data_IF_111942601370
#
_entry.id   IF_111942601370
#
_cell.length_a   1.000
_cell.length_b   1.000
_cell.length_c   1.000
_cell.angle_alpha   90.00
_cell.angle_beta   90.00
_cell.angle_gamma   90.00
#
_symmetry.space_group_name_H-M   'P 1'
#
loop_
_entity.id
_entity.type
_entity.pdbx_description
1 polymer ?
#
# COMPACT_ATOMS: atom_id res chain seq x y z
N UNK A 1 -13.23 -19.53 -7.05
CA UNK A 1 -11.39 -19.50 -6.55
C UNK A 1 -11.62 -20.71 -6.06
N UNK A 2 -12.89 -21.11 -4.79
CA UNK A 2 -13.09 -22.35 -3.99
C UNK A 2 -13.16 -23.37 -4.66
N UNK A 3 -13.80 -23.41 -6.00
CA UNK A 3 -13.90 -24.72 -6.96
C UNK A 3 -12.72 -24.80 -7.22
N UNK A 4 -11.52 -23.69 -7.60
CA UNK A 4 -10.63 -24.15 -8.53
C UNK A 4 -9.14 -24.72 -7.86
N UNK A 5 -9.71 -24.37 -6.59
CA UNK A 5 -8.42 -24.62 -5.85
C UNK A 5 -8.71 -25.35 -4.26
N UNK A 6 -7.85 -26.31 -4.21
CA UNK A 6 -8.06 -27.07 -2.92
C UNK A 6 -7.96 -25.80 -1.10
N UNK A 7 -8.67 -24.71 -1.58
CA UNK A 7 -9.02 -24.13 -0.25
C UNK A 7 -9.67 -24.92 1.10
N UNK A 8 -8.66 -24.82 1.95
CA UNK A 8 -9.57 -25.33 3.29
C UNK A 8 -10.48 -24.78 3.73
N UNK A 9 -9.75 -23.44 4.51
CA UNK A 9 -10.27 -22.50 5.10
C UNK A 9 -11.12 -21.30 5.08
N UNK A 10 -11.59 -20.37 5.08
CA UNK A 10 -12.37 -19.10 4.73
C UNK A 10 -12.17 -18.19 6.13
N UNK A 11 -12.07 -17.02 6.04
CA UNK A 11 -12.40 -16.11 7.14
C UNK A 11 -13.20 -15.04 6.58
N UNK A 12 -14.20 -14.55 7.17
CA UNK A 12 -15.21 -13.80 7.04
C UNK A 12 -15.78 -12.55 7.88
N UNK A 13 -15.28 -11.76 7.80
CA UNK A 13 -15.82 -11.01 9.01
C UNK A 13 -17.27 -10.12 9.24
N UNK A 14 -17.89 -10.25 8.88
CA UNK A 14 -19.31 -10.15 8.53
C UNK A 14 -20.15 -11.30 8.87
N UNK A 15 -21.09 -11.59 9.69
CA UNK A 15 -22.23 -12.34 10.05
C UNK A 15 -22.52 -13.12 8.91
N UNK A 16 -23.52 -12.01 8.55
CA UNK A 16 -24.26 -12.63 7.47
C UNK A 16 -23.47 -12.78 6.01
N UNK A 17 -22.16 -12.87 5.95
CA UNK A 17 -21.55 -12.80 4.73
C UNK A 17 -21.17 -14.90 4.55
N UNK A 18 -21.21 -15.33 5.79
CA UNK A 18 -21.17 -16.55 6.00
C UNK A 18 -21.88 -17.71 4.84
N UNK A 19 -23.44 -17.06 5.37
CA UNK A 19 -24.47 -17.46 4.20
C UNK A 19 -24.61 -16.60 2.83
N UNK A 20 -24.20 -16.32 3.11
CA UNK A 20 -24.32 -15.42 1.27
C UNK A 20 -23.09 -16.69 0.71
N UNK A 21 -22.23 -16.62 1.10
CA UNK A 21 -20.84 -17.35 0.78
C UNK A 21 -21.21 -18.75 0.70
N UNK A 22 -21.85 -19.42 1.77
CA UNK A 22 -22.36 -20.96 0.90
C UNK A 22 -23.14 -20.96 -0.15
N UNK A 23 -24.17 -19.93 0.10
CA UNK A 23 -25.48 -20.28 -0.97
C UNK A 23 -24.57 -19.98 -2.31
N UNK A 24 -24.02 -19.02 -2.77
CA UNK A 24 -23.18 -18.61 -3.82
C UNK A 24 -22.05 -19.48 -4.37
N UNK A 25 -21.21 -20.39 -3.40
CA UNK A 25 -20.52 -21.66 -3.75
C UNK A 25 -21.54 -22.83 -4.38
N UNK A 26 -22.62 -23.07 -3.20
CA UNK A 26 -23.59 -24.04 -3.99
C UNK A 26 -24.08 -23.09 -5.84
N UNK A 27 -24.90 -22.36 -5.96
CA UNK A 27 -25.28 -21.92 -6.84
C UNK A 27 -23.84 -21.87 -8.07
N UNK A 28 -22.60 -21.46 -7.29
CA UNK A 28 -21.65 -21.86 -8.15
C UNK A 28 -21.25 -23.13 -8.86
N UNK A 29 -21.21 -24.14 -8.03
CA UNK A 29 -21.01 -25.50 -8.19
C UNK A 29 -22.16 -26.09 -9.14
N UNK A 30 -23.47 -25.87 -9.07
CA UNK A 30 -24.49 -26.46 -9.58
C UNK A 30 -24.57 -26.13 -11.23
N UNK A 31 -23.82 -24.70 -11.44
CA UNK A 31 -24.09 -23.95 -12.67
C UNK A 31 -22.57 -24.49 -13.50
N UNK A 32 -21.54 -25.06 -12.89
CA UNK A 32 -20.70 -25.95 -13.04
C UNK A 32 -20.90 -27.17 -13.24
N UNK A 33 -21.99 -27.75 -12.95
CA UNK A 33 -22.24 -29.39 -13.22
C UNK A 33 -21.66 -30.41 -12.01
N UNK A 34 -21.22 -29.63 -11.07
CA UNK A 34 -20.66 -30.30 -9.59
C UNK A 34 -21.39 -31.28 -8.81
N UNK A 35 -21.25 -32.17 -8.24
CA UNK A 35 -21.91 -32.64 -7.07
C UNK A 35 -21.16 -32.14 -5.84
N UNK A 36 -22.33 -32.06 -4.73
CA UNK A 36 -21.43 -32.50 -3.33
C UNK A 36 -20.53 -33.20 -2.96
N UNK A 37 -20.09 -34.43 -3.95
CA UNK A 37 -19.05 -35.06 -3.60
C UNK A 37 -18.03 -34.38 -4.54
N UNK A 38 -17.79 -33.87 -5.38
CA UNK A 38 -16.92 -33.83 -6.51
C UNK A 38 -15.73 -32.01 -5.85
N UNK A 39 -16.61 -31.77 -4.75
CA UNK A 39 -15.16 -30.50 -3.83
C UNK A 39 -15.58 -30.56 -2.44
N UNK A 40 -15.06 -30.19 -1.98
CA UNK A 40 -15.01 -29.66 -0.50
C UNK A 40 -15.35 -28.53 -0.42
N UNK A 41 -16.53 -28.85 0.86
CA UNK A 41 -16.60 -27.23 1.71
C UNK A 41 -15.84 -26.71 2.53
N UNK A 42 -14.71 -25.54 2.12
CA UNK A 42 -14.57 -25.32 3.43
C UNK A 42 -14.54 -24.91 4.96
N UNK A 43 -13.91 -25.03 5.72
CA UNK A 43 -14.26 -24.48 7.03
C UNK A 43 -14.43 -22.98 6.77
N UNK A 44 -15.06 -22.16 7.55
CA UNK A 44 -15.78 -20.97 7.71
C UNK A 44 -15.86 -20.52 8.94
N UNK A 45 -14.55 -19.34 8.86
CA UNK A 45 -14.47 -18.64 10.32
C UNK A 45 -15.76 -17.62 10.40
N UNK A 46 -15.89 -17.17 10.91
CA UNK A 46 -16.75 -15.65 11.45
C UNK A 46 -16.46 -14.90 12.13
N UNK A 47 -16.87 -14.07 12.39
CA UNK A 47 -16.90 -12.68 13.10
C UNK A 47 -15.61 -12.07 12.48
N UNK A 48 -15.43 -10.38 14.05
CA UNK A 48 -14.10 -9.50 13.66
C UNK A 48 -12.42 -10.26 13.90
N UNK A 49 -12.49 -11.20 14.34
CA UNK A 49 -11.56 -11.91 14.56
C UNK A 49 -11.08 -12.93 13.57
N UNK A 50 -11.93 -13.28 12.92
CA UNK A 50 -11.51 -14.90 11.75
C UNK A 50 -10.62 -14.33 11.08
N UNK A 51 -9.92 -13.40 10.42
CA UNK A 51 -8.90 -13.57 10.00
C UNK A 51 -7.45 -13.56 10.40
N UNK A 52 -7.54 -13.34 12.01
CA UNK A 52 -6.57 -13.35 12.92
C UNK A 52 -6.72 -14.56 13.16
N UNK A 53 -7.63 -15.28 13.71
CA UNK A 53 -7.82 -16.75 13.51
C UNK A 53 -7.60 -17.69 12.60
N UNK A 54 -8.10 -17.15 11.42
CA UNK A 54 -7.49 -17.89 10.09
C UNK A 54 -5.81 -17.74 9.93
N UNK A 55 -5.22 -17.23 10.47
CA UNK A 55 -4.00 -17.05 9.98
C UNK A 55 -2.79 -17.61 11.07
N UNK A 56 -3.21 -17.76 12.35
CA UNK A 56 -2.68 -18.42 13.36
C UNK A 56 -3.13 -19.29 13.68
N UNK A 57 -4.54 -19.98 13.10
CA UNK A 57 -4.48 -21.42 13.38
C UNK A 57 -4.24 -22.27 11.51
N UNK A 58 -3.81 -21.56 11.01
CA UNK A 58 -3.31 -22.17 9.70
C UNK A 58 -1.84 -22.42 9.07
N UNK A 59 -1.35 -23.58 9.15
CA UNK A 59 -0.11 -23.40 8.98
C UNK A 59 0.05 -22.94 7.24
N UNK A 60 0.92 -21.47 7.23
CA UNK A 60 1.40 -21.52 6.16
C UNK A 60 3.11 -20.96 5.77
N UNK A 61 4.21 -21.54 5.04
CA UNK A 61 5.27 -20.81 4.63
C UNK A 61 4.99 -19.32 4.21
N UNK A 62 4.18 -19.13 3.80
CA UNK A 62 3.71 -17.05 3.39
C UNK A 62 2.66 -17.29 3.58
N UNK A 63 1.82 -15.76 4.02
CA UNK A 63 0.72 -15.29 4.12
C UNK A 63 1.19 -13.83 3.46
N UNK A 64 -0.13 -13.68 2.58
CA UNK A 64 0.25 -12.60 1.19
C UNK A 64 -1.12 -11.62 2.66
N UNK A 65 -0.83 -10.74 2.42
CA UNK A 65 -1.57 -9.90 2.97
C UNK A 65 -2.09 -8.30 2.29
N UNK A 66 -3.14 -8.50 1.84
CA UNK A 66 -3.44 -7.88 0.57
C UNK A 66 -5.05 -7.14 1.19
N UNK A 67 -5.21 -6.85 2.20
CA UNK A 67 -6.74 -6.30 2.85
C UNK A 67 -6.45 -4.63 2.94
N UNK A 68 -7.05 -4.25 2.55
CA UNK A 68 -7.09 -2.64 2.18
C UNK A 68 -7.08 -1.73 3.85
N UNK A 69 -6.23 -0.90 3.58
CA UNK A 69 -6.14 0.18 4.75
C UNK A 69 -5.78 -0.32 5.42
N UNK A 70 -5.60 0.10 7.18
CA UNK A 70 -5.30 -0.23 8.73
C UNK A 70 -5.84 -1.47 8.83
N UNK A 71 -7.17 -1.79 8.59
CA UNK A 71 -7.19 -2.98 8.96
C UNK A 71 -6.66 -4.54 9.08
N UNK A 72 -6.05 -4.14 8.18
CA UNK A 72 -4.60 -5.06 7.65
C UNK A 72 -4.00 -5.28 9.07
N UNK A 73 -3.23 -4.34 9.67
CA UNK A 73 -2.62 -4.43 10.83
C UNK A 73 -2.63 -5.19 11.62
N UNK A 74 -3.90 -6.04 12.34
CA UNK A 74 -3.58 -6.90 12.73
C UNK A 74 -3.15 -8.77 12.71
N UNK A 75 -3.75 -8.53 11.50
CA UNK A 75 -3.54 -10.03 10.37
C UNK A 75 -1.90 -9.93 9.99
N UNK A 76 -0.99 -8.42 9.74
CA UNK A 76 0.24 -8.16 9.68
C UNK A 76 1.02 -8.72 11.16
N UNK A 77 0.95 -8.85 12.10
CA UNK A 77 1.31 -8.87 13.20
C UNK A 77 1.21 -10.64 13.71
N UNK A 78 -0.13 -10.80 13.11
CA UNK A 78 -0.29 -12.21 13.58
C UNK A 78 0.22 -13.29 12.88
N UNK A 79 0.80 -12.85 11.22
CA UNK A 79 1.16 -13.80 9.92
C UNK A 79 3.26 -13.48 10.99
N UNK A 80 3.57 -12.11 11.20
CA UNK A 80 4.79 -12.89 11.42
C UNK A 80 4.97 -13.16 12.59
N UNK A 81 4.33 -13.06 13.80
CA UNK A 81 4.03 -14.19 15.03
C UNK A 81 4.12 -15.86 14.44
N UNK A 82 3.67 -15.96 13.50
CA UNK A 82 3.80 -17.58 13.43
C UNK A 82 5.06 -18.25 12.63
N UNK A 83 6.08 -16.87 12.15
CA UNK A 83 7.18 -17.07 11.47
C UNK A 83 7.10 -17.38 10.16
N UNK A 84 5.93 -17.31 9.38
CA UNK A 84 5.37 -17.46 7.87
C UNK A 84 6.46 -15.95 7.31
N UNK A 85 6.90 -16.49 6.08
CA UNK A 85 7.10 -14.74 5.42
C UNK A 85 5.63 -14.11 4.77
N UNK A 86 5.76 -12.75 4.80
CA UNK A 86 4.95 -11.82 5.12
C UNK A 86 5.31 -11.25 3.22
N UNK A 87 3.78 -11.83 2.51
CA UNK A 87 4.23 -11.23 1.26
C UNK A 87 3.58 -9.85 1.49
N UNK A 88 3.80 -8.64 1.99
CA UNK A 88 3.18 -7.67 2.03
C UNK A 88 2.83 -6.78 0.64
N UNK A 89 1.80 -6.73 0.47
CA UNK A 89 0.94 -5.82 -0.17
C UNK A 89 -0.58 -4.68 0.50
N UNK A 90 -0.34 -4.65 1.75
CA UNK A 90 -1.27 -3.83 2.79
C UNK A 90 -0.08 -2.93 2.97
N UNK A 91 0.18 -2.08 2.42
CA UNK A 91 1.46 -1.08 3.06
C UNK A 91 1.09 -0.05 4.08
N UNK A 92 -0.49 0.20 4.69
CA UNK A 92 -0.82 0.74 5.19
C UNK A 92 -1.01 0.30 6.58
N UNK A 93 -0.89 -1.23 7.27
CA UNK A 93 -0.35 -1.80 7.93
C UNK A 93 0.81 -1.80 8.49
N UNK A 94 1.74 -1.62 7.99
CA UNK A 94 3.13 -1.12 8.60
C UNK A 94 3.36 0.18 8.35
N UNK A 95 2.80 1.51 7.44
CA UNK A 95 2.81 2.33 7.71
C UNK A 95 2.16 2.81 8.74
N UNK A 96 0.92 2.56 9.59
CA UNK A 96 0.25 2.46 10.57
C UNK A 96 1.17 1.72 12.02
N UNK A 97 1.72 0.91 11.82
CA UNK A 97 2.28 0.21 12.77
C UNK A 97 3.44 -0.14 12.74
N UNK A 98 4.73 0.67 12.02
CA UNK A 98 5.10 1.09 11.70
C UNK A 98 6.69 0.12 12.60
N UNK A 99 6.92 0.82 14.22
CA UNK A 99 7.22 0.82 14.99
C UNK A 99 7.12 -0.88 15.78
N UNK A 100 5.88 -1.29 15.69
CA UNK A 100 5.20 -2.50 16.15
C UNK A 100 5.61 -3.60 15.30
N UNK A 101 4.89 -3.27 13.79
CA UNK A 101 5.55 -4.10 12.77
C UNK A 101 7.01 -4.49 12.71
N UNK A 102 7.45 -3.59 12.38
CA UNK A 102 9.74 -3.91 12.79
C UNK A 102 9.83 -4.68 14.11
N UNK A 103 9.14 -4.48 14.89
CA UNK A 103 9.91 -5.35 16.38
C UNK A 103 9.51 -6.72 16.16
N UNK A 104 8.38 -7.13 15.48
CA UNK A 104 7.64 -8.57 15.10
C UNK A 104 7.91 -8.96 14.39
N UNK A 105 9.02 -8.76 13.50
CA UNK A 105 9.43 -8.79 12.29
C UNK A 105 10.87 -9.49 12.31
N UNK A 106 11.40 -10.76 12.03
CA UNK A 106 12.37 -11.14 12.27
C UNK A 106 13.15 -10.78 11.05
N UNK A 107 14.55 -10.77 10.71
CA UNK A 107 15.27 -10.58 9.62
C UNK A 107 14.64 -11.36 8.30
N UNK A 108 14.84 -10.73 7.22
CA UNK A 108 13.98 -11.19 5.82
C UNK A 108 12.76 -11.81 5.82
N UNK A 109 12.21 -11.86 6.90
CA UNK A 109 10.43 -11.82 7.13
C UNK A 109 9.76 -11.04 6.01
N UNK A 110 9.54 -10.23 6.24
CA UNK A 110 8.50 -9.51 5.50
C UNK A 110 9.21 -8.87 3.42
N UNK A 111 8.57 -9.16 2.70
CA UNK A 111 8.95 -9.22 1.11
C UNK A 111 7.64 -8.48 0.48
N UNK A 112 8.01 -7.15 0.20
CA UNK A 112 7.54 -5.94 -0.67
C UNK A 112 6.55 -6.55 -1.40
N UNK A 113 5.05 -6.51 -1.93
CA UNK A 113 4.50 -6.78 -2.98
C UNK A 113 4.27 -5.46 -4.19
N UNK A 114 4.53 -4.53 -3.09
CA UNK A 114 4.27 -2.71 -3.78
C UNK A 114 5.22 -2.76 -4.62
N UNK A 115 4.80 -2.43 -6.20
CA UNK A 115 5.91 -2.73 -7.29
C UNK A 115 7.28 -1.75 -7.08
N UNK A 116 6.86 -0.67 -6.59
CA UNK A 116 8.10 0.54 -6.49
C UNK A 116 9.05 -0.24 -5.39
N UNK A 117 8.34 -1.22 -4.40
CA UNK A 117 9.10 -1.54 -2.85
C UNK A 117 9.89 -2.86 -3.07
N UNK A 118 9.31 -3.83 -4.24
CA UNK A 118 9.73 -4.46 -4.96
C UNK A 118 10.55 -4.66 -5.84
N UNK A 119 10.98 -3.32 -6.42
CA UNK A 119 11.99 -3.06 -7.58
C UNK A 119 12.73 -2.45 -6.63
N UNK A 120 12.88 -1.97 -5.71
CA UNK A 120 13.97 -1.52 -4.66
C UNK A 120 14.53 -2.56 -4.10
N UNK A 121 14.06 -3.87 -3.63
CA UNK A 121 14.40 -4.96 -2.92
C UNK A 121 15.26 -5.81 -3.97
N UNK A 122 14.94 -5.83 -5.30
CA UNK A 122 15.28 -6.65 -6.89
C UNK A 122 17.14 -5.63 -6.93
N UNK A 123 17.08 -3.73 -7.13
CA UNK A 123 17.84 -3.87 -6.81
C UNK A 123 19.17 -3.37 -5.90
N UNK A 124 18.31 -3.50 -4.30
CA UNK A 124 19.76 -3.83 -3.30
C UNK A 124 20.24 -5.21 -3.36
N UNK A 125 19.79 -5.64 -4.24
CA UNK A 125 20.66 -7.14 -4.30
C UNK A 125 21.98 -7.02 -5.25
N UNK A 126 21.86 -5.70 -6.06
CA UNK A 126 23.72 -5.48 -6.63
C UNK A 126 24.65 -5.05 -5.78
N UNK A 127 24.14 -4.84 -4.38
CA UNK A 127 25.17 -4.11 -3.62
C UNK A 127 25.11 -4.59 -1.98
N UNK A 128 25.72 -3.73 -1.49
CA UNK A 128 25.87 -4.30 0.43
C UNK A 128 25.10 -2.50 0.51
N UNK A 129 24.28 -3.20 1.71
CA UNK A 129 23.40 -2.05 2.71
C UNK A 129 24.40 -0.62 2.83
N UNK A 130 25.48 -1.37 3.11
CA UNK A 130 26.54 -0.10 3.44
C UNK A 130 26.73 0.78 2.02
N UNK A 131 27.03 0.28 1.06
CA UNK A 131 27.18 0.93 -0.19
C UNK A 131 26.25 2.03 -0.67
N UNK A 132 24.76 2.28 -0.10
CA UNK A 132 23.56 2.13 -0.58
C UNK A 132 23.47 4.19 -0.34
N UNK A 133 23.80 5.02 -1.74
CA UNK A 133 23.95 5.78 -1.36
C UNK A 133 22.29 6.97 -1.44
N UNK A 134 21.45 6.42 -1.96
CA UNK A 134 20.15 6.70 -2.54
C UNK A 134 19.22 5.83 -2.79
N UNK A 135 18.02 5.90 -2.45
CA UNK A 135 16.68 4.91 -3.09
C UNK A 135 15.73 6.38 -3.57
N UNK A 136 15.51 5.69 -5.13
CA UNK A 136 14.55 6.41 -5.63
C UNK A 136 13.38 5.88 -6.35
N UNK A 137 12.07 6.62 -5.66
CA UNK A 137 11.05 5.90 -6.16
C UNK A 137 10.24 6.53 -7.21
N UNK A 138 9.84 5.75 -8.04
CA UNK A 138 9.33 6.64 -9.35
C UNK A 138 7.64 7.07 -9.00
N UNK A 139 7.24 7.78 -9.89
CA UNK A 139 5.82 8.34 -9.46
C UNK A 139 5.05 8.35 -10.99
N UNK A 140 4.05 7.67 -11.28
CA UNK A 140 3.39 8.27 -13.06
C UNK A 140 3.31 9.89 -12.95
N UNK A 141 3.02 10.48 -11.71
CA UNK A 141 2.27 11.47 -11.70
C UNK A 141 0.77 11.90 -11.75
N UNK A 142 0.15 10.66 -11.74
CA UNK A 142 -1.12 11.32 -11.89
C UNK A 142 -1.73 11.26 -12.62
N UNK A 143 -3.07 11.73 -12.80
CA UNK A 143 -3.84 12.69 -14.03
C UNK A 143 -3.78 13.68 -14.17
N UNK A 144 -3.04 14.80 -12.79
CA UNK A 144 -2.83 15.83 -13.05
C UNK A 144 -1.51 16.55 -13.28
N UNK A 145 -0.95 15.79 -13.75
CA UNK A 145 0.63 16.33 -13.77
C UNK A 145 0.60 17.34 -14.62
N UNK A 146 1.22 17.84 -13.89
CA UNK A 146 1.70 19.64 -14.84
C UNK A 146 0.56 20.54 -14.60
N UNK A 147 -0.56 19.95 -13.88
CA UNK A 147 -1.35 21.17 -13.25
C UNK A 147 -0.93 21.97 -12.08
N UNK A 148 -1.65 22.97 -12.04
CA UNK A 148 -1.18 24.40 -10.82
C UNK A 148 -2.20 24.02 -9.88
N UNK A 149 -2.17 24.31 -8.97
CA UNK A 149 -3.18 24.17 -7.47
C UNK A 149 -4.22 24.52 -8.00
N UNK A 150 -4.56 25.84 -8.37
CA UNK A 150 -5.59 26.61 -8.63
C UNK A 150 -6.59 26.00 -9.58
N UNK A 151 -6.20 25.08 -10.73
CA UNK A 151 -6.63 24.50 -12.00
C UNK A 151 -7.17 22.99 -10.91
N UNK A 152 -6.58 22.87 -9.67
CA UNK A 152 -7.52 21.68 -9.19
C UNK A 152 -9.06 21.67 -8.12
N UNK A 153 -9.22 23.07 -8.21
CA UNK A 153 -10.28 23.44 -7.27
C UNK A 153 -11.67 22.71 -7.91
N UNK A 154 -11.92 22.52 -9.20
CA UNK A 154 -12.75 22.12 -9.87
C UNK A 154 -13.11 20.33 -10.33
N UNK A 155 -11.81 20.00 -9.73
CA UNK A 155 -11.44 18.72 -10.32
C UNK A 155 -12.72 17.78 -9.27
N UNK A 156 -13.03 16.61 -10.75
CA UNK A 156 -14.41 15.64 -10.49
C UNK A 156 -13.75 14.48 -9.35
N UNK A 157 -14.72 13.60 -9.11
CA UNK A 157 -14.18 12.11 -9.02
C UNK A 157 -13.68 11.60 -9.86
N UNK A 158 -14.58 11.33 -10.76
CA UNK A 158 -14.42 10.97 -12.25
C UNK A 158 -13.46 11.46 -13.12
N UNK A 159 -12.67 12.61 -12.99
CA UNK A 159 -11.45 12.86 -13.07
C UNK A 159 -10.14 12.44 -12.64
N UNK A 160 -10.62 12.05 -10.86
CA UNK A 160 -9.16 12.20 -9.96
C UNK A 160 -9.10 10.37 -10.49
N UNK A 161 -10.17 9.62 -11.09
CA UNK A 161 -10.05 8.38 -11.36
C UNK A 161 -9.60 7.53 -12.86
N UNK A 162 -9.63 8.66 -13.22
CA UNK A 162 -8.78 8.31 -14.29
C UNK A 162 -6.91 8.49 -14.65
N UNK A 163 -6.39 7.04 -14.27
CA UNK A 163 -5.41 6.79 -14.16
C UNK A 163 -4.18 6.82 -15.03
N UNK A 164 -2.93 7.49 -15.57
CA UNK A 164 -2.78 7.17 -16.94
C UNK A 164 -2.29 5.85 -17.55
N UNK A 165 -1.78 5.04 -16.55
CA UNK A 165 -1.66 3.46 -16.81
C UNK A 165 -1.74 2.13 -16.02
N UNK A 166 -2.67 2.47 -14.58
CA UNK A 166 -2.88 1.91 -13.77
C UNK A 166 -4.45 1.55 -13.40
N UNK A 167 -4.66 0.06 -14.03
CA UNK A 167 -6.41 0.23 -13.55
C UNK A 167 -6.74 -0.39 -11.70
N UNK A 168 -6.83 0.10 -10.82
CA UNK A 168 -7.02 0.80 -9.60
C UNK A 168 -8.15 0.90 -8.77
N UNK A 169 -8.16 -0.06 -7.53
CA UNK A 169 -9.46 0.35 -6.66
C UNK A 169 -9.55 1.96 -6.51
N UNK A 170 -10.57 2.34 -5.74
CA UNK A 170 -10.89 3.61 -6.20
C UNK A 170 -10.16 4.64 -5.02
N UNK A 171 -10.11 4.24 -3.99
CA UNK A 171 -8.73 4.74 -2.85
C UNK A 171 -7.34 4.85 -3.47
N UNK A 172 -6.68 3.98 -4.13
CA UNK A 172 -5.13 3.98 -4.34
C UNK A 172 -5.57 5.13 -5.89
N UNK A 173 -6.18 4.83 -6.56
CA UNK A 173 -6.30 5.88 -7.38
C UNK A 173 -6.63 7.50 -7.14
N UNK A 174 -7.22 7.87 -5.91
CA UNK A 174 -7.31 9.14 -5.81
C UNK A 174 -6.11 9.68 -4.76
N UNK A 175 -5.80 8.35 -3.92
CA UNK A 175 -4.29 8.58 -3.81
C UNK A 175 -3.04 8.89 -4.40
N UNK A 176 -3.60 7.92 -5.90
CA UNK A 176 -1.92 8.69 -6.64
C UNK A 176 -2.17 9.87 -7.51
N UNK A 177 -3.43 10.37 -7.90
CA UNK A 177 -3.80 11.48 -7.89
C UNK A 177 -3.50 12.60 -7.18
N UNK A 178 -3.77 12.70 -5.95
CA UNK A 178 -3.25 13.44 -4.57
C UNK A 178 -1.17 13.56 -4.82
N UNK A 179 -0.76 12.23 -4.97
CA UNK A 179 0.11 11.82 -4.58
C UNK A 179 0.99 11.36 -3.24
N UNK A 180 -0.45 11.35 -2.73
CA UNK A 180 -0.50 11.16 -0.92
C UNK A 180 0.32 9.32 -1.26
N UNK A 181 -0.35 8.55 -1.90
CA UNK A 181 0.21 7.24 -2.38
C UNK A 181 1.70 7.32 -2.62
N UNK A 182 2.23 8.12 -3.02
CA UNK A 182 3.69 8.49 -3.38
C UNK A 182 4.70 9.00 -1.92
N UNK A 183 3.49 9.66 -1.38
CA UNK A 183 4.08 9.79 0.53
C UNK A 183 4.28 8.44 1.25
N UNK A 184 3.11 7.82 1.19
CA UNK A 184 3.05 6.73 2.21
C UNK A 184 4.14 5.68 1.69
N UNK A 185 4.75 5.60 0.40
CA UNK A 185 5.55 4.64 -0.47
C UNK A 185 6.63 5.31 0.31
N UNK A 186 7.14 6.69 0.37
CA UNK A 186 8.22 6.83 1.41
C UNK A 186 8.56 6.66 2.35
N UNK A 187 7.30 6.41 3.09
CA UNK A 187 7.50 6.03 4.69
C UNK A 187 8.30 4.49 4.64
N UNK A 188 7.39 3.70 3.49
CA UNK A 188 7.16 2.67 3.29
C UNK A 188 8.82 1.88 3.10
N UNK A 189 9.38 2.57 2.23
CA UNK A 189 10.62 2.38 2.33
C UNK A 189 11.60 2.98 2.76
N UNK A 190 11.84 3.56 4.02
CA UNK A 190 12.12 4.31 4.74
C UNK A 190 12.24 2.65 5.91
N UNK A 191 10.96 2.02 6.18
CA UNK A 191 10.59 1.23 7.09
C UNK A 191 11.07 -0.10 6.97
N UNK A 192 10.94 -0.26 5.33
CA UNK A 192 11.32 -1.70 4.48
C UNK A 192 13.15 -1.79 4.42
N UNK A 193 13.68 -0.81 4.40
CA UNK A 193 14.96 -1.06 4.20
C UNK A 193 15.98 -0.44 4.92
N UNK A 194 15.27 0.72 5.81
CA UNK A 194 16.09 1.47 7.07
C UNK A 194 16.90 2.89 6.58
N UNK A 195 16.91 2.94 5.13
CA UNK A 195 17.17 4.05 4.78
C UNK A 195 16.70 5.67 4.99
N UNK A 196 17.22 6.51 5.78
CA UNK A 196 16.65 7.65 6.05
C UNK A 196 16.09 8.62 5.17
N UNK A 197 15.00 9.65 5.21
CA UNK A 197 14.15 10.06 4.52
C UNK A 197 15.04 10.82 3.72
N UNK A 198 15.88 11.38 3.85
CA UNK A 198 17.04 12.68 3.27
C UNK A 198 18.04 11.50 2.24
N UNK A 199 17.48 10.62 2.03
CA UNK A 199 18.48 9.55 1.33
C UNK A 199 17.49 9.11 0.28
N UNK A 200 15.79 9.14 0.58
CA UNK A 200 14.97 8.56 -0.35
C UNK A 200 14.28 10.02 -1.20
N UNK A 201 14.59 9.70 -2.52
CA UNK A 201 14.21 10.62 -3.60
C UNK A 201 12.96 9.91 -4.19
N UNK A 202 11.62 11.16 -5.25
CA UNK A 202 11.11 10.58 -5.77
C UNK A 202 10.91 11.24 -7.03
N UNK A 203 10.71 10.74 -7.86
CA UNK A 203 10.73 11.18 -9.15
C UNK A 203 9.81 10.96 -10.27
N UNK A 204 8.96 11.74 -11.00
CA UNK A 204 8.35 11.19 -11.71
C UNK A 204 8.53 10.94 -13.30
N UNK A 205 8.01 9.70 -13.51
CA UNK A 205 8.20 8.59 -14.56
C UNK A 205 6.92 8.23 -15.48
N UNK A 206 6.11 9.17 -16.42
CA UNK A 206 5.01 9.02 -16.66
C UNK A 206 4.71 7.62 -17.28
N UNK A 207 5.74 6.86 -18.23
CA UNK A 207 5.66 5.71 -18.51
C UNK A 207 5.93 4.67 -17.75
N UNK A 208 5.73 4.81 -16.32
CA UNK A 208 6.20 3.32 -15.14
C UNK A 208 6.44 2.34 -15.86
N UNK A 209 7.44 2.31 -16.56
CA UNK A 209 8.11 1.44 -17.21
C UNK A 209 9.41 1.31 -16.06
N UNK A 210 10.20 1.95 -15.85
CA UNK A 210 11.47 1.91 -14.51
C UNK A 210 10.51 2.19 -12.78
N UNK A 211 10.33 1.08 -12.12
CA UNK A 211 9.52 0.90 -10.82
C UNK A 211 10.18 1.64 -9.87
N UNK A 212 11.59 1.27 -9.82
CA UNK A 212 12.48 2.06 -8.60
C UNK A 212 13.94 2.32 -9.00
N UNK A 213 14.72 3.02 -8.45
CA UNK A 213 16.11 2.72 -8.65
C UNK A 213 16.49 2.93 -7.33
N UNK A 214 18.05 2.29 -7.44
CA UNK A 214 19.23 2.21 -6.53
C UNK A 214 20.54 2.84 -6.91
N UNK A 215 21.00 3.70 -6.03
CA UNK A 215 22.16 4.72 -6.19
C UNK A 215 23.14 4.41 -5.15
N UNK A 216 24.54 4.00 -5.81
CA UNK A 216 25.56 3.39 -4.65
C UNK A 216 26.53 3.92 -4.77
N UNK A 217 27.25 4.31 -3.55
CA UNK A 217 28.45 5.49 -3.17
C UNK A 217 29.02 5.09 -4.64
N UNK A 218 30.12 4.34 -5.37
CA UNK A 218 30.28 4.76 -6.55
C UNK A 218 29.67 5.67 -7.76
N UNK A 219 28.51 6.21 -7.27
CA UNK A 219 27.64 6.92 -8.56
C UNK A 219 26.83 6.14 -9.35
N UNK A 220 27.29 4.74 -9.43
CA UNK A 220 26.09 3.94 -10.03
C UNK A 220 24.45 3.75 -10.06
N UNK A 221 23.80 3.77 -10.85
CA UNK A 221 22.43 3.46 -10.19
C UNK A 221 21.72 2.61 -11.14
N UNK A 222 21.43 1.80 -10.16
CA UNK A 222 20.55 -0.29 -10.93
C UNK A 222 19.04 0.42 -10.71
N UNK A 223 18.42 0.44 -12.03
CA UNK A 223 16.84 0.44 -12.08
C UNK A 223 16.27 -1.08 -12.42
N UNK A 224 15.60 -0.85 -11.67
CA UNK A 224 14.33 -2.76 -12.16
C UNK A 224 13.20 -1.71 -13.39
N UNK A 225 13.47 -2.65 -14.40
CA UNK A 225 12.19 -2.06 -15.79
C UNK A 225 11.12 -3.26 -15.85
N UNK A 226 9.91 -3.15 -16.12
CA UNK A 226 9.36 -4.17 -16.64
C UNK A 226 7.96 -3.58 -16.60
N UNK A 227 7.17 -4.14 -18.35
CA UNK A 227 5.73 -3.49 -18.67
C UNK A 227 5.25 -3.43 -16.79
N UNK A 228 4.28 -2.52 -16.97
CA UNK A 228 3.17 -1.98 -15.90
C UNK A 228 2.34 -3.56 -15.67
N UNK A 229 2.79 -4.02 -14.40
CA UNK A 229 1.58 -5.12 -14.10
C UNK A 229 2.33 -5.73 -12.75
N UNK A 230 1.16 -5.97 -11.68
CA UNK A 230 1.33 -6.57 -10.80
C UNK A 230 2.01 -8.11 -10.59
N UNK A 231 2.19 -8.92 -11.88
CA UNK A 231 2.28 -10.06 -11.83
C UNK A 231 3.47 -10.76 -11.39
N UNK A 232 4.56 -9.76 -11.40
CA UNK A 232 6.05 -9.62 -11.21
C UNK A 232 5.98 -9.41 -9.94
N UNK A 233 5.44 -8.51 -9.22
CA UNK A 233 6.22 -8.39 -7.62
C UNK A 233 5.41 -9.05 -6.95
N UNK A 234 4.28 -9.67 -7.60
CA UNK A 234 3.62 -10.49 -6.59
C UNK A 234 4.00 -11.86 -6.59
N UNK A 235 4.48 -12.32 -7.71
CA UNK A 235 5.31 -13.81 -8.18
C UNK A 235 6.51 -13.96 -7.37
N UNK A 236 7.01 -12.35 -7.57
CA UNK A 236 8.44 -12.60 -6.89
C UNK A 236 8.22 -12.62 -5.07
N UNK A 237 7.23 -12.06 -4.87
CA UNK A 237 7.00 -12.18 -3.24
C UNK A 237 6.74 -13.86 -2.94
N UNK A 238 5.88 -14.10 -3.63
CA UNK A 238 5.71 -15.87 -3.33
C UNK A 238 6.89 -16.62 -3.66
N UNK A 239 7.71 -16.17 -3.83
CA UNK A 239 8.88 -17.45 -4.49
C UNK A 239 10.03 -16.86 -3.75
N UNK A 240 10.54 -15.40 -3.24
CA UNK A 240 11.68 -14.96 -2.99
C UNK A 240 12.71 -15.66 -2.32
N UNK A 241 13.52 -15.77 -2.34
CA UNK A 241 14.54 -14.77 -3.38
C UNK A 241 14.41 -15.02 -4.90
N UNK A 242 13.76 -16.28 -5.26
CA UNK A 242 14.13 -17.15 -6.82
C UNK A 242 12.70 -15.85 -7.29
N UNK A 243 13.12 -16.15 -9.02
CA UNK A 243 12.46 -15.68 -10.42
C UNK A 243 11.92 -16.75 -10.53
N UNK A 244 10.78 -16.67 -11.09
CA UNK A 244 9.58 -17.93 -11.53
C UNK A 244 9.58 -17.40 -13.20
N UNK A 245 9.46 -18.36 -13.96
CA UNK A 245 9.37 -18.13 -15.58
C UNK A 245 8.07 -17.62 -15.80
N UNK A 246 8.66 -16.89 -17.24
CA UNK A 246 7.06 -16.70 -18.20
C UNK A 246 6.31 -15.83 -17.41
N UNK A 247 6.27 -14.70 -15.79
CA UNK A 247 5.27 -14.25 -14.95
C UNK A 247 4.78 -12.99 -15.86
N UNK A 248 5.55 -12.45 -16.92
CA UNK A 248 5.34 -11.37 -17.68
C UNK A 248 6.05 -10.94 -18.77
N UNK A 249 5.51 -10.17 -20.31
CA UNK A 249 6.37 -9.62 -20.95
C UNK A 249 7.50 -9.03 -20.16
N UNK A 250 8.78 -9.23 -21.39
CA UNK A 250 10.09 -8.79 -21.29
C UNK A 250 9.84 -6.85 -21.78
N UNK A 251 10.42 -6.18 -21.21
CA UNK A 251 10.95 -4.88 -22.31
C UNK A 251 10.67 -5.33 -23.36
N UNK A 252 10.57 -4.67 -24.63
CA UNK A 252 10.78 -4.97 -25.82
C UNK A 252 11.75 -3.47 -26.17
N UNK A 253 13.13 -4.61 -26.53
CA UNK A 253 14.32 -2.96 -27.26
C UNK A 253 14.52 -3.19 -28.72
N UNK A 254 13.66 -3.81 -29.28
CA UNK A 254 13.35 -4.06 -30.82
C UNK A 254 12.95 -2.56 -31.21
N UNK A 255 12.55 -1.51 -30.51
CA UNK A 255 12.40 0.11 -31.49
C UNK A 255 12.75 0.51 -31.00
N UNK A 256 13.22 1.66 -31.02
CA UNK A 256 13.69 2.96 -29.72
C UNK A 256 12.39 3.78 -29.27
N UNK A 257 13.09 3.73 -27.59
CA UNK A 257 12.40 3.87 -26.85
C UNK A 257 12.93 5.23 -26.29
N UNK A 258 11.93 6.00 -25.20
CA UNK A 258 12.52 7.06 -24.77
C UNK A 258 11.54 7.04 -23.27
N UNK A 259 12.39 7.43 -22.17
CA UNK A 259 12.32 7.01 -20.85
C UNK A 259 12.37 8.21 -20.12
N UNK A 260 11.67 9.08 -19.59
CA UNK A 260 11.38 10.56 -19.03
C UNK A 260 11.38 10.29 -17.88
N UNK A 261 11.82 11.17 -17.34
CA UNK A 261 12.42 11.38 -15.39
C UNK A 261 12.10 13.08 -15.64
N UNK A 262 11.13 13.20 -14.74
CA UNK A 262 10.82 14.72 -14.14
C UNK A 262 10.50 15.14 -12.28
N UNK A 263 11.46 15.91 -11.98
CA UNK A 263 11.23 16.43 -10.40
C UNK A 263 9.93 16.60 -9.82
N UNK A 264 9.90 16.00 -8.81
CA UNK A 264 8.73 16.17 -8.07
C UNK A 264 7.75 17.38 -7.92
N UNK A 265 7.02 17.74 -8.30
CA UNK A 265 6.77 18.74 -8.51
C UNK A 265 5.39 19.23 -6.59
N UNK A 266 6.40 19.81 -6.03
CA UNK A 266 5.56 19.90 -4.45
C UNK A 266 5.33 20.98 -3.79
N UNK A 267 5.22 21.65 -5.06
CA UNK A 267 4.55 23.27 -5.37
C UNK A 267 2.93 22.95 -4.93
N UNK A 268 2.60 22.21 -6.15
CA UNK A 268 1.37 21.86 -6.23
C UNK A 268 0.88 21.09 -5.66
N UNK A 269 1.78 19.61 -5.26
CA UNK A 269 1.10 18.51 -4.72
C UNK A 269 2.36 18.27 -3.63
N UNK A 270 1.75 18.68 -2.56
CA UNK A 270 2.67 18.85 -0.81
C UNK A 270 2.72 17.40 -0.29
N UNK A 271 2.16 16.16 -0.75
CA UNK A 271 1.73 15.01 -0.28
C UNK A 271 2.88 14.55 0.38
N UNK A 272 3.64 14.20 -0.79
CA UNK A 272 4.87 13.82 -0.45
C UNK A 272 5.49 14.54 0.65
N UNK A 273 5.74 15.63 0.62
CA UNK A 273 6.46 16.50 1.71
C UNK A 273 5.74 16.15 3.36
N UNK A 274 4.26 16.39 3.03
CA UNK A 274 3.80 16.08 4.47
C UNK A 274 4.08 14.73 5.24
N UNK A 275 3.96 13.60 4.15
CA UNK A 275 4.50 12.34 4.69
C UNK A 275 5.55 11.90 5.02
N UNK A 276 6.43 12.58 4.62
CA UNK A 276 8.44 12.71 5.16
C UNK A 276 8.26 13.39 6.08
N UNK A 277 7.68 14.37 6.54
CA UNK A 277 7.31 15.07 7.52
C UNK A 277 6.49 14.57 9.35
N UNK A 278 5.76 13.62 8.84
CA UNK A 278 4.87 12.99 9.73
C UNK A 278 5.80 11.69 9.82
N UNK A 279 6.82 10.97 8.85
CA UNK A 279 7.25 10.21 8.75
C UNK A 279 8.79 10.28 9.87
N UNK A 280 9.54 11.37 9.52
CA UNK A 280 10.51 12.00 10.49
C UNK A 280 10.21 12.14 11.62
N UNK A 281 9.13 12.98 11.93
CA UNK A 281 8.65 13.33 13.26
C UNK A 281 8.37 11.96 13.97
N UNK A 282 7.58 10.64 13.55
CA UNK A 282 7.95 9.13 13.98
C UNK A 282 6.43 9.10 14.47
N UNK A 283 6.39 8.31 15.42
CA UNK A 283 5.34 7.63 16.75
C UNK A 283 4.23 7.37 16.05
N UNK A 284 2.80 7.68 15.99
CA UNK A 284 2.15 7.35 15.39
C UNK A 284 1.52 8.34 14.39
N UNK A 285 2.13 9.11 14.12
CA UNK A 285 1.95 10.40 13.17
C UNK A 285 1.66 9.83 11.44
N UNK A 286 2.70 8.88 11.09
CA UNK A 286 2.39 7.85 9.95
C UNK A 286 1.04 7.46 9.95
N UNK A 287 0.50 6.71 10.95
CA UNK A 287 -0.97 5.89 11.02
C UNK A 287 -2.12 7.18 10.77
N UNK A 288 -1.89 8.59 11.71
CA UNK A 288 -2.35 9.41 12.21
C UNK A 288 -2.53 10.62 10.26
N UNK A 289 -1.45 10.10 9.32
CA UNK A 289 -1.54 10.75 8.20
C UNK A 289 -2.27 9.75 7.40
N UNK A 290 -2.29 8.32 7.26
CA UNK A 290 -3.17 7.46 6.29
C UNK A 290 -4.52 7.54 7.02
N UNK A 291 -4.85 7.62 8.12
CA UNK A 291 -6.02 7.88 8.72
C UNK A 291 -6.86 8.94 8.33
N UNK A 292 -6.34 10.27 8.28
CA UNK A 292 -6.45 11.48 7.76
C UNK A 292 -7.16 11.49 6.26
N UNK A 293 -6.52 10.58 5.48
CA UNK A 293 -6.26 10.80 3.97
C UNK A 293 -7.38 10.14 3.50
N UNK A 294 -7.56 8.84 3.78
CA UNK A 294 -8.84 8.04 3.88
C UNK A 294 -10.27 8.35 4.24
N UNK A 295 -10.34 9.48 5.50
CA UNK A 295 -11.16 9.92 5.87
C UNK A 295 -11.64 11.37 4.61
N UNK A 296 -10.46 11.94 4.12
CA UNK A 296 -10.95 13.11 3.63
C UNK A 296 -11.63 12.64 1.75
N UNK A 297 -10.49 10.94 1.47
CA UNK A 297 -10.58 10.76 0.54
C UNK A 297 -12.22 10.29 0.09
N UNK A 298 -12.84 9.56 1.16
CA UNK A 298 -14.03 9.62 1.54
C UNK A 298 -14.93 10.75 1.44
N UNK A 299 -14.97 11.49 2.26
CA UNK A 299 -15.32 12.89 2.25
C UNK A 299 -15.55 13.63 0.72
N UNK A 300 -14.04 13.36 -0.11
CA UNK A 300 -14.22 14.12 -2.05
C UNK A 300 -15.05 13.14 -2.51
N UNK A 301 -14.93 11.55 -2.23
CA UNK A 301 -16.16 10.71 -3.09
C UNK A 301 -17.61 11.39 -2.67
N UNK A 302 -18.13 11.80 -1.48
CA UNK A 302 -18.99 11.82 -1.43
C UNK A 302 -19.41 13.20 -1.53
N UNK A 303 -19.02 13.68 -2.34
CA UNK A 303 -19.00 15.83 -2.74
C UNK A 303 -19.14 16.69 -1.50
N UNK A 304 -18.07 15.99 -0.24
CA UNK A 304 -18.33 17.01 0.88
C UNK A 304 -17.14 17.63 0.84
N UNK A 305 -16.02 17.29 -0.03
CA UNK A 305 -14.69 17.97 0.11
C UNK A 305 -13.84 18.39 -0.98
N UNK A 306 -13.81 19.39 -1.36
CA UNK A 306 -13.00 19.79 -3.19
C UNK A 306 -11.84 18.71 -3.35
N UNK A 307 -11.16 17.88 -3.80
CA UNK A 307 -10.31 17.74 -4.52
C UNK A 307 -8.76 18.17 -3.44
N UNK A 308 -8.57 19.12 -3.65
CA UNK A 308 -7.53 20.21 -2.95
C UNK A 308 -7.78 20.24 -1.52
N UNK A 309 -8.88 20.07 -0.91
CA UNK A 309 -9.39 19.51 0.64
C UNK A 309 -8.82 18.33 1.08
N UNK A 310 -8.63 17.52 -0.02
CA UNK A 310 -7.99 16.17 0.65
C UNK A 310 -6.58 16.76 1.30
N UNK A 311 -5.90 17.16 0.59
CA UNK A 311 -3.80 17.40 1.52
C UNK A 311 -4.43 18.21 2.46
N UNK A 312 -4.98 19.49 2.37
CA UNK A 312 -5.41 20.19 3.61
C UNK A 312 -6.01 19.98 4.60
N UNK A 313 -6.65 18.59 4.72
CA UNK A 313 -7.47 17.78 5.47
C UNK A 313 -6.53 17.27 6.10
N UNK A 314 -5.16 16.57 5.67
CA UNK A 314 -4.17 15.90 5.84
C UNK A 314 -3.37 17.02 6.81
N UNK A 315 -2.78 17.98 6.19
CA UNK A 315 -1.40 18.59 6.71
C UNK A 315 -2.52 19.27 8.43
N UNK A 316 -3.63 19.73 7.96
CA UNK A 316 -4.72 20.29 9.23
C UNK A 316 -4.43 19.08 10.75
N UNK A 317 -4.46 17.99 10.11
CA UNK A 317 -4.77 16.80 11.07
C UNK A 317 -3.73 16.87 12.04
N UNK A 318 -2.48 16.63 10.81
CA UNK A 318 -1.34 16.52 11.22
C UNK A 318 -0.47 17.29 12.40
N UNK A 319 -1.03 18.75 12.19
CA UNK A 319 -0.23 19.93 12.76
C UNK A 319 -1.06 19.77 14.42
N UNK A 320 -2.49 19.17 14.33
CA UNK A 320 -3.52 19.22 15.54
C UNK A 320 -2.52 18.08 16.42
N UNK A 321 -2.06 16.60 15.46
CA UNK A 321 -1.39 15.51 16.32
C UNK A 321 0.08 15.82 16.66
N UNK A 322 0.26 16.75 16.50
CA UNK A 322 2.38 16.55 17.01
C UNK A 322 2.29 16.40 18.46
N UNK A 323 1.66 17.15 19.19
CA UNK A 323 1.46 17.19 20.41
C UNK A 323 1.12 15.66 21.10
N UNK A 324 0.30 14.70 20.65
CA UNK A 324 0.06 14.00 21.38
C UNK A 324 0.39 12.92 20.55
N UNK A 325 0.59 12.72 19.93
CA UNK A 325 0.83 11.42 18.66
C UNK A 325 2.34 11.21 18.32
N UNK A 326 3.42 11.99 18.85
CA UNK A 326 4.09 12.00 18.34
C UNK A 326 5.04 10.61 19.27
N UNK A 327 5.07 10.02 20.19
CA UNK A 327 5.20 8.90 20.80
C UNK A 327 5.13 7.72 20.41
N UNK A 328 6.29 6.73 20.37
CA UNK A 328 6.18 5.62 19.91
C UNK A 328 5.10 4.62 20.59
N UNK A 329 4.08 4.01 19.68
CA UNK A 329 2.95 3.43 20.46
C UNK A 329 3.30 1.83 20.84
N UNK A 330 2.92 1.51 22.49
CA UNK A 330 3.34 0.75 23.15
C UNK A 330 2.63 -0.75 22.26
N UNK A 331 1.32 -0.34 21.91
CA UNK A 331 0.45 -1.52 21.37
C UNK A 331 0.00 -1.18 20.24
N UNK A 332 -1.05 -2.16 19.76
CA UNK A 332 -2.16 -1.95 18.80
C UNK A 332 -2.87 -1.15 18.80
N UNK A 333 -3.33 -1.20 20.50
CA UNK A 333 -4.89 0.17 20.76
C UNK A 333 -4.27 1.50 20.41
N UNK A 334 -3.12 1.61 21.05
CA UNK A 334 -2.34 2.60 20.90
C UNK A 334 -2.26 3.16 19.18
N UNK A 335 -1.65 2.35 18.51
CA UNK A 335 -1.98 2.53 16.97
C UNK A 335 -3.61 3.20 16.36
N UNK A 336 -4.88 2.02 16.73
CA UNK A 336 -5.98 2.30 16.68
C UNK A 336 -6.54 3.70 17.04
N UNK A 337 -6.35 3.77 17.98
CA UNK A 337 -6.56 5.35 19.47
C UNK A 337 -6.56 6.41 18.34
N UNK A 338 -4.84 6.51 18.02
CA UNK A 338 -4.47 7.71 17.28
C UNK A 338 -5.13 7.47 15.53
N UNK A 339 -5.30 6.25 15.18
CA UNK A 339 -6.45 6.51 13.63
C UNK A 339 -7.74 6.99 14.14
N UNK A 340 -8.41 6.66 14.99
CA UNK A 340 -9.92 6.99 15.02
C UNK A 340 -10.21 8.63 15.80
N UNK A 341 -8.99 8.82 16.33
CA UNK A 341 -8.57 10.65 16.46
C UNK A 341 -8.45 11.15 15.40
N UNK A 342 -7.54 10.74 14.32
CA UNK A 342 -7.42 11.69 13.39
C UNK A 342 -8.72 11.63 12.17
N UNK A 343 -9.35 10.49 12.45
CA UNK A 343 -10.89 9.94 11.47
C UNK A 343 -11.80 11.37 11.70
N UNK A 344 -11.96 11.52 13.24
CA UNK A 344 -12.62 12.13 13.60
C UNK A 344 -11.98 13.57 13.57
N UNK A 345 -10.98 14.23 13.80
CA UNK A 345 -10.61 15.03 13.56
C UNK A 345 -10.73 15.56 12.17
N UNK A 346 -10.47 14.96 10.81
CA UNK A 346 -10.88 14.83 9.44
C UNK A 346 -12.39 15.22 9.60
N UNK A 347 -13.19 14.12 9.84
CA UNK A 347 -14.59 14.68 10.00
C UNK A 347 -15.29 15.91 10.44
N UNK A 348 -14.54 16.39 11.72
CA UNK A 348 -15.05 17.82 12.10
C UNK A 348 -14.53 18.67 11.21
N UNK A 349 -13.20 19.07 10.02
CA UNK A 349 -12.77 19.79 9.66
C UNK A 349 -13.28 19.69 8.17
N UNK A 350 -13.74 18.51 7.93
CA UNK A 350 -15.13 18.67 6.35
C UNK A 350 -16.38 19.20 6.94
N UNK A 351 -16.51 18.98 8.00
CA UNK A 351 -17.72 19.67 8.83
C UNK A 351 -18.24 21.14 8.37
N UNK A 352 -16.79 21.43 9.09
CA UNK A 352 -16.69 22.95 9.24
C UNK A 352 -16.26 23.84 7.84
N UNK A 353 -15.89 22.77 6.77
CA UNK A 353 -15.36 23.69 5.33
C UNK A 353 -16.88 23.74 4.81
N UNK A 354 -18.12 23.31 5.23
CA UNK A 354 -19.34 23.59 4.31
C UNK A 354 -19.94 24.88 4.76
#
# INVERSE_FOLDING_TARGET
>A
QVLGFAISTIAITRASGAEEFLTALRAEADRRGLRSADYAVPRVLVGPDAVRELVETTPADIVLNGIDGDQGLAATLSALATGARLALANKESLIAGGPLVLRAAAPDQIVPVDSEHSALAQCLRAGRAAEVAKLTVTASGGPFRGRRRAELAEVTVADALKHPTWSMGRLITINSATLVNKGLEVIEAHLLFGVPYERIGVVVHPQSIVHSMVTFADGSTIAQASPPTMKIPIALALSWPDRLVDIAPACDFSQAQAWTFEPLDNENFPAVSLAIAAGSAGGSLPAVFNAANEEAVGAFVDGRLPFTGIVETIEAVLDAARAQWSGEPADIDEVVAAQRWARARAGERVTAAR
#
